data_IF_464500045045
#
_entry.id   IF_464500045045
#
_cell.length_a   1.000
_cell.length_b   1.000
_cell.length_c   1.000
_cell.angle_alpha   90.00
_cell.angle_beta   90.00
_cell.angle_gamma   90.00
#
_symmetry.space_group_name_H-M   'P 1'
#
loop_
_entity.id
_entity.type
_entity.pdbx_description
1 polymer ?
#
# COMPACT_ATOMS: atom_id res chain seq x y z
N UNK A 1 10.33 35.53 2.38
CA UNK A 1 10.21 34.31 0.81
C UNK A 1 9.32 33.40 0.85
N UNK A 2 8.78 32.68 -0.39
CA UNK A 2 8.07 31.80 0.03
C UNK A 2 8.81 30.28 -0.32
N UNK A 3 9.22 29.23 0.48
CA UNK A 3 9.40 28.19 0.03
C UNK A 3 8.73 26.93 0.33
N UNK A 4 8.55 25.91 -0.89
CA UNK A 4 8.30 24.72 -0.68
C UNK A 4 9.20 23.38 -0.50
N UNK A 5 8.76 22.66 0.16
CA UNK A 5 10.26 21.65 0.48
C UNK A 5 9.09 20.22 -0.13
N UNK A 6 9.19 19.96 -1.00
CA UNK A 6 8.56 18.73 -1.45
C UNK A 6 10.33 17.47 -1.82
N UNK A 7 10.32 16.51 -0.80
CA UNK A 7 10.69 15.60 -0.20
C UNK A 7 10.37 14.27 -0.06
N UNK A 8 10.72 13.22 -0.54
CA UNK A 8 10.26 11.54 -0.29
C UNK A 8 11.36 11.30 1.30
N UNK A 9 10.92 10.11 1.45
CA UNK A 9 11.60 9.36 2.59
C UNK A 9 13.07 9.22 2.48
N UNK A 10 13.39 8.84 3.77
CA UNK A 10 14.95 8.39 3.53
C UNK A 10 14.68 7.02 4.37
N UNK A 11 14.63 6.25 3.45
CA UNK A 11 14.49 4.40 3.82
C UNK A 11 14.96 4.08 4.86
N UNK A 12 14.89 3.64 6.07
CA UNK A 12 14.82 2.83 7.06
C UNK A 12 15.90 4.33 8.25
N UNK A 13 15.45 5.10 7.71
CA UNK A 13 15.95 6.63 9.01
C UNK A 13 14.76 7.38 8.91
N UNK A 14 14.53 8.13 8.24
CA UNK A 14 13.34 9.28 8.60
C UNK A 14 12.53 9.32 7.21
N UNK A 15 10.94 9.52 7.77
CA UNK A 15 9.71 9.69 7.09
C UNK A 15 9.78 11.21 6.51
N UNK A 16 9.28 11.50 5.13
CA UNK A 16 9.00 12.34 4.05
C UNK A 16 8.66 13.62 5.05
N UNK A 17 7.70 13.50 5.83
CA UNK A 17 7.08 14.73 6.68
C UNK A 17 8.32 15.14 7.87
N UNK A 18 9.01 14.15 8.55
CA UNK A 18 9.76 14.41 9.37
C UNK A 18 11.37 14.74 8.59
N UNK A 19 11.32 14.76 7.34
CA UNK A 19 12.87 14.87 6.63
C UNK A 19 12.40 16.56 6.11
N UNK A 20 11.27 17.00 5.58
CA UNK A 20 10.81 18.07 5.06
C UNK A 20 10.60 19.16 6.49
N UNK A 21 9.94 18.76 7.33
CA UNK A 21 10.17 19.61 8.71
C UNK A 21 11.34 20.35 9.34
N UNK A 22 12.23 18.97 9.49
CA UNK A 22 13.39 19.45 9.76
C UNK A 22 14.68 20.52 8.80
N UNK A 23 14.46 20.32 7.49
CA UNK A 23 14.43 21.25 6.63
C UNK A 23 14.38 22.51 6.84
N UNK A 24 12.67 22.45 6.99
CA UNK A 24 11.83 23.90 6.91
C UNK A 24 12.54 24.69 8.01
N UNK A 25 12.97 23.86 9.80
CA UNK A 25 13.61 24.30 10.64
C UNK A 25 14.74 24.99 10.59
N UNK A 26 15.95 24.06 10.05
CA UNK A 26 17.12 24.82 9.11
C UNK A 26 17.18 26.15 8.28
N UNK A 27 16.06 26.05 7.62
CA UNK A 27 15.83 27.27 6.68
C UNK A 27 15.22 28.73 7.56
N UNK A 28 14.50 28.11 8.45
CA UNK A 28 13.88 29.47 9.53
C UNK A 28 15.19 29.82 10.54
N UNK A 29 16.08 29.17 10.35
CA UNK A 29 16.72 29.82 11.31
C UNK A 29 18.34 30.90 10.75
N UNK A 30 17.82 30.98 9.38
CA UNK A 30 18.57 31.88 8.38
C UNK A 30 17.44 32.97 7.98
N UNK A 31 16.31 32.16 7.49
CA UNK A 31 15.45 33.27 7.08
C UNK A 31 14.17 32.93 7.77
N UNK A 32 14.15 33.93 8.90
CA UNK A 32 12.82 33.99 9.88
C UNK A 32 11.84 34.04 9.41
N UNK A 33 11.40 35.36 8.67
CA UNK A 33 10.29 35.66 7.88
C UNK A 33 9.51 34.70 7.19
N UNK A 34 10.40 33.49 6.59
CA UNK A 34 10.12 32.51 5.44
C UNK A 34 8.77 32.13 5.37
N UNK A 35 7.71 31.69 4.68
CA UNK A 35 6.89 30.93 4.47
C UNK A 35 6.87 29.41 3.89
N UNK A 36 7.22 28.65 4.83
CA UNK A 36 7.55 27.19 4.62
C UNK A 36 6.05 26.23 3.92
N UNK A 37 6.44 25.92 3.01
CA UNK A 37 5.16 24.90 2.78
C UNK A 37 5.66 23.04 3.37
N UNK A 38 5.46 22.26 3.44
CA UNK A 38 5.74 21.00 3.47
C UNK A 38 5.15 19.92 2.65
N UNK A 39 5.51 19.44 1.56
CA UNK A 39 4.79 18.33 0.91
C UNK A 39 5.40 17.58 0.76
N UNK A 40 5.26 16.22 1.41
CA UNK A 40 5.41 15.20 1.31
C UNK A 40 5.20 14.34 -0.21
N UNK A 41 6.72 13.84 -0.16
CA UNK A 41 6.52 12.93 -1.94
C UNK A 41 6.42 11.51 -1.37
N UNK A 42 5.85 10.78 -2.11
CA UNK A 42 6.48 9.59 -2.26
C UNK A 42 6.28 8.86 -3.59
N UNK A 43 6.85 6.96 -3.65
CA UNK A 43 7.05 7.13 -5.11
C UNK A 43 6.26 5.50 -5.14
N UNK A 44 5.23 5.21 -4.63
CA UNK A 44 4.19 4.29 -4.68
C UNK A 44 4.10 2.96 -3.28
N UNK A 45 5.38 3.40 -3.11
CA UNK A 45 6.17 2.67 -1.99
C UNK A 45 5.87 3.23 -0.31
N UNK A 46 6.50 2.80 0.51
CA UNK A 46 6.33 3.31 1.89
C UNK A 46 6.06 4.65 2.34
N UNK A 47 5.10 5.08 2.66
CA UNK A 47 4.53 6.89 3.13
C UNK A 47 3.62 7.14 2.26
N UNK A 48 3.19 6.27 1.03
CA UNK A 48 2.34 6.85 0.20
C UNK A 48 1.11 7.45 0.07
N UNK A 49 0.52 6.20 1.44
CA UNK A 49 -0.69 6.55 2.02
C UNK A 49 -0.89 7.96 3.11
N UNK A 50 -0.03 8.18 3.92
CA UNK A 50 0.70 8.96 4.49
C UNK A 50 0.81 10.37 3.48
N UNK A 51 1.44 10.78 2.42
CA UNK A 51 1.54 11.60 1.71
C UNK A 51 0.25 12.04 1.08
N UNK A 52 -0.78 11.37 0.77
CA UNK A 52 -1.37 11.39 0.17
C UNK A 52 -2.67 12.14 0.58
N UNK A 53 -3.17 11.25 1.94
CA UNK A 53 -3.80 11.39 2.91
C UNK A 53 -3.42 12.75 3.01
N UNK A 54 -2.40 13.10 3.87
CA UNK A 54 -2.21 14.84 3.59
C UNK A 54 -2.06 15.69 3.28
N UNK A 55 -1.83 15.12 1.67
CA UNK A 55 -1.92 16.35 0.69
C UNK A 55 -3.61 16.00 0.23
N UNK A 56 -4.60 15.87 0.63
CA UNK A 56 -6.05 15.54 0.60
C UNK A 56 -6.99 15.45 1.11
N UNK A 57 -6.22 15.92 2.74
CA UNK A 57 -7.35 16.18 3.62
C UNK A 57 -8.47 14.72 4.27
N UNK A 58 -7.28 13.42 3.54
CA UNK A 58 -7.64 12.50 4.44
C UNK A 58 -7.97 12.32 5.16
N UNK A 59 -8.68 11.17 5.44
CA UNK A 59 -8.17 10.44 7.19
C UNK A 59 -7.51 8.61 6.91
N UNK A 60 -7.12 8.69 8.06
CA UNK A 60 -6.55 7.13 8.53
C UNK A 60 -7.13 6.55 8.77
N UNK A 61 -7.36 5.13 8.24
CA UNK A 61 -7.90 3.81 8.92
C UNK A 61 -6.89 2.33 8.55
N UNK A 62 -7.91 1.40 8.89
CA UNK A 62 -6.88 0.04 9.12
C UNK A 62 -8.00 -1.14 9.48
N UNK A 63 -7.69 -1.75 8.45
CA UNK A 63 -7.90 -3.16 8.69
C UNK A 63 -7.47 -4.49 8.92
N UNK A 64 -7.83 -5.57 9.33
CA UNK A 64 -7.02 -6.98 9.55
C UNK A 64 -7.34 -7.78 8.40
N UNK A 65 -6.48 -8.15 7.62
CA UNK A 65 -6.32 -8.73 6.20
C UNK A 65 -5.03 -9.93 6.18
N UNK A 66 -5.56 -10.81 5.24
CA UNK A 66 -4.37 -11.85 5.11
C UNK A 66 -2.83 -11.49 4.82
N UNK A 67 -2.03 -11.60 5.70
CA UNK A 67 -0.74 -10.95 5.26
C UNK A 67 -0.09 -12.10 4.10
N UNK A 68 1.24 -11.68 3.57
CA UNK A 68 1.55 -12.07 2.61
C UNK A 68 2.07 -13.96 2.72
N UNK A 69 2.13 -14.34 3.58
CA UNK A 69 2.63 -15.70 4.22
C UNK A 69 1.39 -16.27 4.66
N UNK A 70 -0.11 -15.67 4.44
CA UNK A 70 -1.15 -16.32 5.28
C UNK A 70 -1.63 -16.03 6.01
N UNK A 71 -0.60 -15.36 6.90
CA UNK A 71 -0.67 -15.09 8.56
C UNK A 71 -1.35 -13.77 8.82
N UNK A 72 -2.29 -13.42 9.68
CA UNK A 72 -3.31 -11.67 9.41
C UNK A 72 -2.14 -10.69 10.08
N UNK A 73 -2.43 -10.18 9.08
CA UNK A 73 -1.78 -8.63 9.32
C UNK A 73 -2.91 -8.08 9.65
N UNK A 74 -2.31 -5.98 10.63
CA UNK A 74 -3.12 -4.94 9.98
C UNK A 74 -2.58 -4.12 9.26
N UNK A 75 -3.32 -3.70 8.06
CA UNK A 75 -2.92 -3.07 7.27
C UNK A 75 -3.61 -1.17 7.40
N UNK A 76 -2.81 -0.38 7.69
CA UNK A 76 -3.54 0.79 7.61
C UNK A 76 -3.59 1.55 5.95
N UNK A 77 -4.76 1.98 5.79
CA UNK A 77 -5.16 2.41 4.89
C UNK A 77 -5.54 4.02 4.82
N UNK A 78 -5.60 5.09 3.64
CA UNK A 78 -6.22 6.16 3.61
C UNK A 78 -7.79 6.27 3.22
N UNK A 79 -8.39 7.28 3.35
CA UNK A 79 -9.67 7.45 2.60
C UNK A 79 -9.88 9.20 2.63
N UNK A 80 -10.48 9.48 1.46
CA UNK A 80 -10.44 10.67 0.51
C UNK A 80 -12.32 11.07 0.77
N UNK A 81 -12.93 11.27 1.73
CA UNK A 81 -14.53 11.35 1.85
C UNK A 81 -14.72 11.89 0.84
N UNK A 82 -14.40 13.17 0.33
CA UNK A 82 -15.24 14.19 -0.78
C UNK A 82 -14.74 13.53 -1.91
N UNK A 83 -14.25 12.59 -2.04
CA UNK A 83 -13.97 11.85 -3.48
C UNK A 83 -13.94 10.29 -3.49
N UNK A 84 -14.96 9.83 -2.69
CA UNK A 84 -14.75 8.35 -2.24
C UNK A 84 -13.64 7.38 -2.76
N UNK A 85 -12.36 8.16 -2.75
CA UNK A 85 -11.05 7.50 -2.74
C UNK A 85 -10.79 6.75 -1.68
N UNK A 86 -10.28 5.41 -1.51
CA UNK A 86 -9.35 4.73 -1.42
C UNK A 86 -8.06 5.05 -1.85
N UNK A 87 -6.96 4.94 -0.76
CA UNK A 87 -5.20 5.38 -1.02
C UNK A 87 -4.80 4.06 -0.24
N UNK A 88 -4.04 3.10 -1.14
CA UNK A 88 -3.88 1.84 -0.42
C UNK A 88 -2.21 1.64 -0.34
N UNK A 89 -1.44 1.18 0.26
CA UNK A 89 -0.14 0.77 -0.08
C UNK A 89 -0.46 -0.97 -0.22
N UNK A 90 0.11 -1.59 -1.22
CA UNK A 90 -0.11 -2.92 -0.79
C UNK A 90 1.24 -3.74 0.00
N UNK A 91 2.25 -2.93 0.17
CA UNK A 91 3.15 -3.16 1.07
C UNK A 91 2.52 -3.56 2.57
N UNK A 92 1.67 -2.54 2.86
CA UNK A 92 0.62 -2.93 4.15
C UNK A 92 -0.35 -4.02 4.22
N UNK A 93 -0.11 -4.79 3.50
CA UNK A 93 -0.69 -5.93 3.20
C UNK A 93 -0.29 -7.24 2.87
N UNK A 94 0.78 -7.05 1.91
CA UNK A 94 1.50 -8.30 1.28
C UNK A 94 2.69 -7.64 1.20
N UNK A 95 3.80 -6.94 1.64
CA UNK A 95 4.68 -5.85 2.40
C UNK A 95 6.15 -7.12 2.17
N UNK A 96 7.42 -6.75 1.40
CA UNK A 96 8.87 -7.37 1.86
C UNK A 96 9.09 -7.27 3.50
N UNK A 97 8.60 -6.05 4.34
CA UNK A 97 8.64 -6.49 5.58
C UNK A 97 7.60 -7.14 6.66
N UNK A 98 6.63 -7.82 6.07
CA UNK A 98 6.14 -8.72 6.50
C UNK A 98 6.60 -9.97 6.90
N UNK A 99 7.28 -10.25 6.12
CA UNK A 99 8.31 -11.82 5.93
C UNK A 99 9.36 -11.89 5.93
N UNK A 100 9.93 -13.25 6.55
CA UNK A 100 11.13 -13.10 6.68
C UNK A 100 11.50 -14.71 6.84
N UNK A 101 13.02 -14.80 6.71
CA UNK A 101 13.64 -16.07 6.53
C UNK A 101 12.85 -17.06 4.82
N UNK A 102 12.66 -18.18 5.59
CA UNK A 102 11.95 -18.42 4.46
C UNK A 102 10.38 -18.43 3.72
N UNK A 103 10.38 -17.84 4.54
CA UNK A 103 8.76 -16.89 3.83
C UNK A 103 9.31 -15.99 3.09
N UNK A 104 10.28 -15.41 2.62
CA UNK A 104 10.23 -14.86 1.42
C UNK A 104 10.67 -15.17 -0.02
N UNK A 105 9.68 -15.74 -0.12
CA UNK A 105 9.17 -17.30 -0.92
C UNK A 105 8.06 -16.25 -1.87
N UNK A 106 8.30 -15.96 -2.98
CA UNK A 106 7.75 -15.17 -4.05
C UNK A 106 6.49 -16.66 -4.50
N UNK A 107 7.01 -17.36 -5.02
CA UNK A 107 6.26 -18.76 -5.23
C UNK A 107 4.68 -18.91 -4.26
N UNK A 108 4.82 -18.63 -2.99
CA UNK A 108 3.97 -19.06 -2.00
C UNK A 108 3.44 -18.14 -1.59
N UNK A 109 3.94 -16.70 -1.61
CA UNK A 109 2.89 -15.44 -0.71
C UNK A 109 2.29 -14.89 -1.96
N UNK A 110 1.36 -14.27 -1.63
CA UNK A 110 0.01 -13.85 -2.11
C UNK A 110 -0.41 -12.27 -1.82
N UNK A 111 -0.97 -11.75 -2.49
CA UNK A 111 -1.60 -10.35 -2.88
C UNK A 111 -3.15 -10.50 -2.17
N UNK A 112 -3.84 -11.93 -1.30
CA UNK A 112 -4.56 -11.54 -1.24
C UNK A 112 -5.30 -10.52 -0.06
N UNK A 113 -4.59 -10.21 0.76
CA UNK A 113 -5.15 -9.20 1.42
C UNK A 113 -5.17 -7.96 1.08
N UNK A 114 -4.76 -7.43 -0.29
CA UNK A 114 -4.37 -6.33 -0.52
C UNK A 114 -6.21 -6.44 -1.69
N UNK A 115 -6.72 -7.39 -1.67
CA UNK A 115 -8.27 -7.81 -2.35
C UNK A 115 -9.20 -7.12 -0.62
N UNK A 116 -8.74 -7.78 0.19
CA UNK A 116 -9.53 -7.83 1.63
C UNK A 116 -9.48 -6.27 2.22
N UNK A 117 -8.17 -5.40 1.98
CA UNK A 117 -8.03 -3.97 2.44
C UNK A 117 -9.91 -3.27 0.86
N UNK A 118 -9.06 -3.17 -0.25
CA UNK A 118 -9.94 -3.26 -1.32
C UNK A 118 -11.71 -3.03 -0.95
N UNK A 119 -12.00 -4.55 -0.24
CA UNK A 119 -13.73 -4.87 -0.23
C UNK A 119 -13.48 -4.08 1.31
N UNK A 120 -12.78 -3.67 2.03
CA UNK A 120 -13.08 -2.93 3.37
C UNK A 120 -13.17 -1.65 2.84
N UNK A 121 -12.30 -0.95 2.01
CA UNK A 121 -12.84 0.47 1.54
C UNK A 121 -14.03 0.37 0.82
N UNK A 122 -14.67 -0.75 0.17
CA UNK A 122 -15.76 -0.94 -0.89
C UNK A 122 -17.10 -0.05 0.01
N UNK A 123 -16.55 -1.53 1.68
CA UNK A 123 -17.93 -0.68 2.31
C UNK A 123 -17.66 0.06 3.13
N UNK A 124 -16.61 1.12 3.33
CA UNK A 124 -16.66 2.28 4.10
C UNK A 124 -16.83 3.33 3.08
N UNK A 125 -17.81 2.96 1.89
CA UNK A 125 -18.68 4.09 0.64
C UNK A 125 -17.18 4.30 -0.73
N UNK A 126 -15.78 3.38 -0.27
CA UNK A 126 -15.04 3.94 -1.72
C UNK A 126 -15.39 3.66 -3.14
N UNK A 127 -15.73 4.39 -3.90
CA UNK A 127 -15.64 3.73 -5.49
C UNK A 127 -13.92 3.92 -6.38
N UNK A 128 -13.01 4.87 -5.79
CA UNK A 128 -11.99 5.29 -6.59
C UNK A 128 -10.68 4.70 -5.73
N UNK A 129 -9.90 4.06 -6.61
CA UNK A 129 -9.07 3.29 -5.40
C UNK A 129 -7.40 4.01 -6.06
N UNK A 130 -6.64 4.59 -5.51
CA UNK A 130 -5.58 4.51 -5.50
C UNK A 130 -4.21 3.72 -4.94
N UNK A 131 -3.74 2.63 -5.62
CA UNK A 131 -2.85 1.72 -4.81
C UNK A 131 -1.23 1.84 -5.66
N UNK A 132 -0.63 2.00 -4.80
CA UNK A 132 0.59 2.00 -4.51
C UNK A 132 1.37 0.40 -4.36
N UNK A 133 2.30 0.27 -5.86
CA UNK A 133 2.55 -0.95 -5.20
C UNK A 133 4.05 -1.31 -5.22
N UNK A 134 4.29 -0.53 -4.77
CA UNK A 134 6.01 -0.58 -3.77
C UNK A 134 5.98 -1.28 -2.80
N UNK A 135 7.36 -2.19 -2.78
CA UNK A 135 7.67 -2.89 -1.55
C UNK A 135 7.35 -4.27 -1.59
N UNK A 136 6.11 -4.79 -2.25
CA UNK A 136 5.92 -5.87 -2.57
C UNK A 136 6.75 -7.13 -2.13
N UNK A 137 6.20 -8.26 -1.46
CA UNK A 137 6.95 -9.17 -1.51
C UNK A 137 6.31 -10.69 -2.13
N UNK A 138 5.67 -10.43 -3.24
CA UNK A 138 4.27 -11.19 -3.49
C UNK A 138 4.80 -11.26 -5.69
N UNK A 139 4.66 -12.43 -5.96
CA UNK A 139 4.52 -12.12 -7.80
C UNK A 139 3.63 -13.23 -8.28
N UNK A 140 2.08 -13.18 -7.33
CA UNK A 140 1.15 -13.85 -8.03
C UNK A 140 0.26 -13.24 -8.80
N UNK A 141 0.86 -11.95 -9.59
CA UNK A 141 0.31 -11.51 -10.90
C UNK A 141 -1.32 -10.68 -10.30
N UNK A 142 -1.41 -10.68 -9.03
CA UNK A 142 -2.01 -9.85 -8.41
C UNK A 142 -3.62 -11.24 -7.95
N UNK A 143 -3.24 -12.91 -8.49
CA UNK A 143 -4.23 -13.46 -8.46
C UNK A 143 -4.90 -13.49 -7.14
N UNK A 144 -4.22 -14.03 -5.79
CA UNK A 144 -4.47 -13.66 -4.63
C UNK A 144 -5.55 -12.29 -4.60
N UNK A 145 -5.10 -10.95 -4.95
CA UNK A 145 -6.15 -10.07 -4.88
C UNK A 145 -7.48 -10.31 -5.48
N UNK A 146 -7.64 -10.79 -6.50
CA UNK A 146 -8.62 -11.09 -7.15
C UNK A 146 -9.26 -11.76 -6.97
N UNK A 147 -8.90 -12.84 -6.25
CA UNK A 147 -9.64 -14.18 -5.22
C UNK A 147 -10.45 -13.99 -3.80
N UNK A 148 -9.67 -12.59 -3.34
CA UNK A 148 -10.33 -11.89 -2.14
C UNK A 148 -11.93 -10.93 -2.85
N UNK A 149 -11.63 -10.50 -3.91
CA UNK A 149 -12.54 -9.97 -4.31
C UNK A 149 -13.70 -10.50 -5.14
N UNK A 150 -13.71 -12.16 -4.86
CA UNK A 150 -14.18 -13.05 -5.47
C UNK A 150 -14.37 -13.62 -6.94
N UNK A 151 -13.00 -13.40 -7.97
CA UNK A 151 -12.89 -13.83 -9.21
C UNK A 151 -12.36 -15.26 -8.66
N UNK A 152 -12.81 -16.19 -9.72
CA UNK A 152 -12.73 -17.84 -9.35
C UNK A 152 -11.44 -18.08 -10.37
N UNK A 153 -10.65 -18.73 -10.45
CA UNK A 153 -9.05 -18.94 -10.48
C UNK A 153 -9.01 -20.14 -10.28
N UNK A 154 -9.64 -21.21 -11.72
CA UNK A 154 -9.64 -22.86 -11.31
C UNK A 154 -8.60 -23.64 -11.80
N UNK A 155 -8.12 -24.76 -11.22
CA UNK A 155 -7.79 -25.79 -11.87
C UNK A 155 -8.34 -26.63 -12.75
N UNK A 156 -8.05 -27.92 -13.53
CA UNK A 156 -8.25 -28.70 -14.63
C UNK A 156 -9.53 -29.50 -13.80
N UNK A 157 -9.52 -29.54 -12.65
CA UNK A 157 -10.92 -30.42 -11.70
C UNK A 157 -12.12 -29.17 -11.28
N UNK A 158 -11.79 -28.11 -11.54
CA UNK A 158 -12.82 -27.13 -11.30
C UNK A 158 -12.83 -26.85 -9.73
N UNK A 159 -11.27 -26.74 -9.14
CA UNK A 159 -11.27 -26.60 -7.62
C UNK A 159 -10.63 -24.58 -8.10
N UNK A 160 -10.32 -24.34 -6.62
CA UNK A 160 -10.09 -23.18 -6.83
C UNK A 160 -8.55 -23.21 -6.51
N UNK A 161 -7.52 -22.74 -7.22
CA UNK A 161 -6.21 -22.80 -6.92
C UNK A 161 -5.66 -21.87 -5.67
N UNK A 162 -4.45 -22.64 -5.29
CA UNK A 162 -3.83 -21.95 -4.01
C UNK A 162 -3.30 -21.04 -4.19
N UNK A 163 -3.04 -20.02 -2.90
CA UNK A 163 -1.49 -18.78 -3.09
C UNK A 163 -0.95 -18.75 -3.72
N UNK A 164 -0.18 -17.71 -3.69
CA UNK A 164 1.23 -17.52 -4.39
C UNK A 164 1.00 -17.82 -5.88
N UNK A 165 2.53 -17.60 -6.75
CA UNK A 165 2.83 -17.71 -7.87
C UNK A 165 3.19 -19.17 -8.64
N UNK A 166 2.90 -20.25 -7.49
CA UNK A 166 3.08 -21.33 -7.55
C UNK A 166 1.32 -21.82 -8.18
N UNK A 167 0.21 -21.13 -7.47
CA UNK A 167 -0.94 -21.67 -7.48
C UNK A 167 -0.99 -21.52 -8.94
N UNK A 168 -0.55 -20.21 -9.99
CA UNK A 168 -1.17 -19.99 -10.40
C UNK A 168 -0.56 -21.02 -12.54
N UNK A 169 0.15 -21.85 -11.68
CA UNK A 169 0.81 -23.21 -12.85
C UNK A 169 -0.32 -23.93 -12.86
N UNK A 170 -1.24 -24.12 -12.03
CA UNK A 170 -2.37 -24.89 -12.06
C UNK A 170 -3.90 -23.99 -12.55
N UNK A 171 -3.48 -22.96 -12.81
CA UNK A 171 -4.56 -22.05 -13.22
C UNK A 171 -5.17 -22.65 -14.90
N UNK A 172 -6.01 -23.02 -15.21
CA UNK A 172 -6.50 -23.02 -16.60
C UNK A 172 -7.24 -21.59 -16.97
N UNK A 173 -6.72 -20.55 -17.18
CA UNK A 173 -7.19 -19.29 -17.63
C UNK A 173 -8.07 -19.36 -19.12
N UNK A 174 -9.30 -19.36 -18.57
CA UNK A 174 -10.29 -19.62 -19.91
C UNK A 174 -10.78 -17.91 -19.89
N UNK A 175 -9.80 -17.75 -21.39
CA UNK A 175 -10.28 -16.70 -21.37
C UNK A 175 -11.20 -16.25 -22.42
#
# INVERSE_FOLDING_TARGET
>A
MNVVIAIDSFKGSMTSMQAGLSAATGIKRVYKDAHITVRPLADGGEGTVDALVNGCDGRMTQVQVTGPSGHPVVCPYGIVDETHTAIIEMSGAAGITQVSGEEKNPLNTTTYGVGEVIKDAIQNGCRHFIVGIGGSATNDGGVGMLQALGFGFLDKNGNQIRFGAKGLELSLIHI
#
